data_IF_509545400731
#
_entry.id   IF_509545400731
#
_cell.length_a   1.000
_cell.length_b   1.000
_cell.length_c   1.000
_cell.angle_alpha   90.00
_cell.angle_beta   90.00
_cell.angle_gamma   90.00
#
_symmetry.space_group_name_H-M   'P 1'
#
loop_
_entity.id
_entity.type
_entity.pdbx_description
1 polymer ?
#
# COMPACT_ATOMS: atom_id res chain seq x y z
N UNK A 1 26.51 3.61 9.11
CA UNK A 1 24.97 4.51 9.63
C UNK A 1 24.87 5.75 8.44
N UNK A 2 23.63 6.12 8.33
CA UNK A 2 23.26 6.91 7.08
C UNK A 2 22.49 7.81 8.04
N UNK A 3 23.41 9.19 7.60
CA UNK A 3 22.56 10.27 8.43
C UNK A 3 21.98 11.05 7.13
N UNK A 4 20.66 11.07 6.88
CA UNK A 4 19.98 11.82 5.72
C UNK A 4 18.99 12.71 6.70
N UNK A 5 19.63 14.40 6.85
CA UNK A 5 18.79 15.75 7.06
C UNK A 5 17.87 15.84 5.48
N UNK A 6 16.99 15.68 5.37
CA UNK A 6 16.29 16.22 4.38
C UNK A 6 15.77 17.45 5.11
N UNK A 7 15.77 18.28 4.05
CA UNK A 7 15.67 19.77 4.16
C UNK A 7 13.95 19.89 4.22
N UNK A 8 13.24 20.05 5.26
CA UNK A 8 11.33 19.97 5.50
C UNK A 8 11.27 19.62 6.73
N UNK A 9 11.81 18.08 7.45
CA UNK A 9 10.91 17.47 8.76
C UNK A 9 12.00 18.47 10.00
N UNK A 10 11.10 18.59 10.82
CA UNK A 10 11.26 19.29 12.42
C UNK A 10 12.62 18.17 13.04
N UNK A 11 12.23 17.04 12.53
CA UNK A 11 13.28 16.08 13.09
C UNK A 11 13.94 14.90 12.05
N UNK A 12 15.45 15.33 12.84
CA UNK A 12 16.56 14.08 12.26
C UNK A 12 16.16 12.93 12.30
N UNK A 13 16.13 12.01 11.24
CA UNK A 13 15.67 10.71 11.03
C UNK A 13 17.13 9.99 11.03
N UNK A 14 17.37 9.18 12.06
CA UNK A 14 18.50 8.16 12.16
C UNK A 14 18.19 6.74 11.44
N UNK A 15 19.09 6.20 10.27
CA UNK A 15 18.81 5.30 9.89
C UNK A 15 19.89 3.97 9.85
N UNK A 16 19.34 2.77 10.16
CA UNK A 16 20.62 2.14 10.50
C UNK A 16 20.28 0.79 9.79
N UNK A 17 21.14 1.02 8.63
CA UNK A 17 21.63 -0.04 7.65
C UNK A 17 22.85 -1.14 7.90
N UNK A 18 22.30 -2.83 7.99
CA UNK A 18 22.91 -3.50 8.39
C UNK A 18 24.00 -3.96 6.97
N UNK A 19 25.28 -3.84 7.60
CA UNK A 19 26.13 -4.09 6.45
C UNK A 19 25.92 -5.16 5.48
N UNK A 20 25.87 -6.42 6.27
CA UNK A 20 25.28 -7.69 5.49
C UNK A 20 24.49 -7.98 4.67
N UNK A 21 23.03 -7.13 4.52
CA UNK A 21 22.62 -6.78 2.99
C UNK A 21 23.77 -6.54 1.95
N UNK A 22 24.07 -7.08 1.18
CA UNK A 22 25.45 -7.32 -0.19
C UNK A 22 25.84 -5.96 -0.53
N UNK A 23 26.32 -5.15 0.28
CA UNK A 23 27.49 -4.42 -0.21
C UNK A 23 26.07 -3.35 -1.02
N UNK A 24 25.45 -2.98 -0.41
CA UNK A 24 24.61 -2.14 -1.24
C UNK A 24 25.01 -0.90 -1.14
N UNK A 25 26.05 -0.22 -2.05
CA UNK A 25 25.90 1.12 -2.43
C UNK A 25 24.85 2.00 -3.08
N UNK A 26 23.49 2.02 -1.93
CA UNK A 26 22.75 2.98 -2.19
C UNK A 26 22.91 4.17 -1.64
N UNK A 27 22.98 4.75 -2.48
CA UNK A 27 23.04 6.75 -2.06
C UNK A 27 21.34 6.81 -0.78
N UNK A 28 22.08 7.61 -0.16
CA UNK A 28 21.28 7.98 1.27
C UNK A 28 19.71 8.43 0.97
N UNK A 29 19.81 8.94 0.20
CA UNK A 29 18.49 9.14 -0.79
C UNK A 29 17.72 8.11 -1.07
N UNK A 30 17.89 6.89 -1.48
CA UNK A 30 17.62 5.54 -1.78
C UNK A 30 16.74 5.19 -0.64
N UNK A 31 17.94 5.27 0.49
CA UNK A 31 17.64 4.27 1.67
C UNK A 31 16.44 5.33 2.15
N UNK A 32 16.69 6.73 2.24
CA UNK A 32 15.06 7.37 3.11
C UNK A 32 14.26 6.74 2.08
N UNK A 33 14.13 6.83 0.97
CA UNK A 33 12.99 7.07 0.18
C UNK A 33 12.49 5.14 -0.09
N UNK A 34 12.91 4.46 0.37
CA UNK A 34 12.83 3.37 0.54
C UNK A 34 12.20 2.94 1.84
N UNK A 35 13.02 3.62 3.41
CA UNK A 35 12.29 3.65 4.44
C UNK A 35 11.07 4.44 4.51
N UNK A 36 10.66 5.50 3.57
CA UNK A 36 9.57 5.97 3.51
C UNK A 36 8.40 4.77 3.23
N UNK A 37 8.83 3.91 2.32
CA UNK A 37 7.57 2.68 1.41
C UNK A 37 6.77 2.33 2.74
N UNK A 38 7.71 2.61 4.21
CA UNK A 38 7.24 1.36 5.48
C UNK A 38 5.70 1.90 5.56
N UNK A 39 5.45 3.19 5.81
CA UNK A 39 4.00 3.49 5.97
C UNK A 39 2.82 2.88 5.23
N UNK A 40 3.44 2.53 3.63
CA UNK A 40 2.08 1.77 3.07
C UNK A 40 1.78 0.68 3.80
N UNK A 41 2.15 -0.02 4.54
CA UNK A 41 2.06 -1.14 5.38
C UNK A 41 1.01 -0.97 6.66
N UNK A 42 1.25 0.77 7.27
CA UNK A 42 0.08 1.00 8.22
C UNK A 42 -1.16 1.23 7.72
N UNK A 43 -1.21 1.54 6.19
CA UNK A 43 -2.41 1.47 5.74
C UNK A 43 -3.19 0.52 6.17
N UNK A 44 -2.75 -1.09 5.67
CA UNK A 44 -3.10 -2.49 6.08
C UNK A 44 -3.23 -2.37 7.56
N UNK A 45 -2.73 -2.32 8.54
CA UNK A 45 -2.82 -1.68 10.08
C UNK A 45 -4.11 -1.24 10.13
N UNK A 46 -4.60 0.18 9.89
CA UNK A 46 -5.49 0.66 9.84
C UNK A 46 -6.62 -0.11 9.24
N UNK A 47 -6.60 -0.60 8.57
CA UNK A 47 -8.02 -1.06 8.09
C UNK A 47 -8.27 -2.40 8.56
N UNK A 48 -7.32 -3.36 9.45
CA UNK A 48 -7.38 -4.10 10.24
C UNK A 48 -8.23 -3.77 11.64
N UNK A 49 -8.45 -2.71 12.13
CA UNK A 49 -8.82 -2.24 13.58
C UNK A 49 -10.39 -2.56 12.64
N UNK A 50 -10.98 -2.61 14.23
CA UNK A 50 -11.84 -2.88 14.43
C UNK A 50 -13.32 -1.47 14.77
N UNK A 51 -13.03 -0.97 13.41
CA UNK A 51 -14.08 0.52 13.22
C UNK A 51 -14.97 -0.01 12.63
N UNK A 52 -15.94 -0.43 13.07
CA UNK A 52 -17.47 -1.47 12.38
C UNK A 52 -18.04 -0.23 10.76
N UNK A 53 -17.26 0.48 10.69
CA UNK A 53 -17.60 1.59 9.58
C UNK A 53 -16.47 1.55 8.80
N UNK A 54 -15.19 1.67 9.06
CA UNK A 54 -13.75 1.58 8.56
C UNK A 54 -12.81 0.26 8.25
N UNK A 55 -12.81 -0.55 9.24
CA UNK A 55 -12.35 -1.82 9.13
C UNK A 55 -12.82 -3.29 8.87
N UNK A 56 -12.04 -4.03 8.91
CA UNK A 56 -12.02 -5.55 8.73
C UNK A 56 -12.78 -6.47 9.79
N UNK A 57 -13.09 -5.54 11.03
CA UNK A 57 -13.42 -6.17 12.58
C UNK A 57 -12.47 -7.96 12.83
N UNK A 58 -11.32 -7.40 12.51
CA UNK A 58 -10.94 -9.10 12.83
C UNK A 58 -10.47 -9.51 14.39
N UNK A 59 -10.67 -8.17 14.79
CA UNK A 59 -11.08 -8.47 16.49
C UNK A 59 -12.15 -9.23 16.78
N UNK A 60 -13.18 -9.02 16.17
CA UNK A 60 -14.40 -9.71 16.59
C UNK A 60 -14.88 -11.41 16.11
N UNK A 61 -13.48 -11.54 15.54
CA UNK A 61 -13.14 -13.47 14.88
C UNK A 61 -12.55 -13.76 16.21
N UNK A 62 -12.98 -15.03 16.92
CA UNK A 62 -12.51 -15.97 17.71
C UNK A 62 -12.34 -17.18 17.00
N UNK A 63 -10.75 -17.80 16.66
CA UNK A 63 -10.55 -19.01 16.30
C UNK A 63 -9.90 -19.85 17.45
N UNK A 64 -10.46 -20.72 17.45
CA UNK A 64 -10.29 -21.61 18.76
C UNK A 64 -8.71 -21.94 18.86
N UNK A 65 -7.72 -22.55 17.23
CA UNK A 65 -6.80 -22.62 17.15
C UNK A 65 -5.26 -21.93 16.48
N UNK A 66 -4.40 -21.59 16.50
CA UNK A 66 -3.10 -20.70 15.62
C UNK A 66 -3.51 -20.97 14.43
N UNK A 67 -3.54 -22.70 14.06
CA UNK A 67 -3.81 -23.07 12.24
C UNK A 67 -4.58 -22.59 11.60
N UNK A 68 -5.98 -22.61 12.56
CA UNK A 68 -7.06 -21.58 11.71
C UNK A 68 -6.71 -20.09 11.69
N UNK A 69 -5.97 -19.34 12.82
CA UNK A 69 -5.40 -17.96 12.22
C UNK A 69 -4.73 -17.89 10.94
N UNK A 70 -3.51 -18.85 10.92
CA UNK A 70 -2.86 -18.93 9.77
C UNK A 70 -3.64 -19.03 8.22
N UNK A 71 -4.45 -19.81 8.01
CA UNK A 71 -5.07 -20.22 6.99
C UNK A 71 -6.19 -19.09 6.79
N UNK A 72 -6.33 -18.34 7.59
CA UNK A 72 -7.43 -17.30 7.77
C UNK A 72 -6.84 -15.71 7.62
N UNK A 73 -5.78 -15.60 7.92
CA UNK A 73 -4.92 -14.14 7.63
C UNK A 73 -4.04 -14.39 6.28
N UNK A 74 -3.84 -16.19 5.39
CA UNK A 74 -3.12 -16.03 4.40
C UNK A 74 -4.53 -15.50 3.37
N UNK A 75 -6.06 -16.06 3.65
CA UNK A 75 -7.04 -16.05 2.75
C UNK A 75 -7.70 -14.75 2.31
N UNK A 76 -7.34 -13.87 3.82
CA UNK A 76 -7.13 -12.32 3.87
C UNK A 76 -6.33 -11.60 3.37
N UNK A 77 -5.36 -11.63 3.51
CA UNK A 77 -3.63 -10.97 2.51
C UNK A 77 -4.35 -11.59 1.22
N UNK A 78 -4.81 -12.62 0.91
CA UNK A 78 -4.69 -12.47 -0.68
C UNK A 78 -5.65 -12.06 -0.86
N UNK A 79 -6.91 -11.83 -0.67
CA UNK A 79 -8.22 -11.09 -0.41
C UNK A 79 -7.75 -9.45 -0.56
N UNK A 80 -7.37 -9.26 0.45
CA UNK A 80 -6.94 -7.37 0.58
C UNK A 80 -6.09 -7.10 -0.83
N UNK A 81 -5.67 -8.07 -0.92
CA UNK A 81 -4.62 -8.18 -2.47
C UNK A 81 -5.35 -7.47 -3.25
N UNK A 82 -6.27 -8.23 -3.71
CA UNK A 82 -7.16 -8.18 -5.00
C UNK A 82 -8.40 -6.93 -4.84
N UNK A 83 -8.57 -7.02 -3.76
CA UNK A 83 -9.51 -5.81 -3.43
C UNK A 83 -8.37 -4.54 -3.57
N UNK A 84 -7.36 -4.32 -3.02
CA UNK A 84 -6.80 -3.27 -3.43
C UNK A 84 -5.86 -3.23 -5.33
N UNK A 85 -6.18 -4.21 -6.04
CA UNK A 85 -6.15 -4.44 -7.37
C UNK A 85 -7.05 -3.76 -8.33
N UNK A 86 -8.12 -4.11 -6.96
CA UNK A 86 -9.65 -3.64 -8.12
C UNK A 86 -9.88 -2.13 -7.96
N UNK A 87 -9.45 -1.46 -6.52
CA UNK A 87 -9.96 -0.15 -5.88
C UNK A 87 -8.94 0.56 -6.93
N UNK A 88 -7.75 0.19 -7.21
CA UNK A 88 -6.63 0.86 -8.33
C UNK A 88 -7.02 0.90 -9.56
N UNK A 89 -7.86 -0.18 -10.50
CA UNK A 89 -8.58 -0.09 -11.54
C UNK A 89 -9.28 0.52 -11.79
N UNK A 90 -10.39 0.97 -10.43
CA UNK A 90 -11.21 1.82 -10.21
C UNK A 90 -10.99 3.42 -10.21
N UNK A 91 -9.68 3.85 -9.74
CA UNK A 91 -9.08 4.79 -9.43
C UNK A 91 -8.79 5.50 -10.48
N UNK A 92 -7.75 4.44 -11.99
CA UNK A 92 -7.43 4.81 -13.02
C UNK A 92 -8.48 4.80 -13.94
N UNK A 93 -9.88 4.38 -13.33
CA UNK A 93 -10.79 4.74 -14.39
C UNK A 93 -11.75 5.81 -13.84
N UNK A 94 -11.51 6.58 -12.96
CA UNK A 94 -11.59 8.06 -11.91
C UNK A 94 -12.90 8.03 -11.45
N UNK A 95 -13.76 6.49 -11.15
CA UNK A 95 -14.51 5.90 -10.12
C UNK A 95 -14.69 6.25 -9.05
N UNK A 96 -13.49 6.68 -8.78
CA UNK A 96 -12.98 7.11 -7.42
C UNK A 96 -13.50 8.32 -6.62
N UNK A 97 -14.45 9.33 -7.77
CA UNK A 97 -15.22 10.74 -7.71
C UNK A 97 -16.48 10.36 -7.43
N UNK A 98 -16.73 9.14 -7.52
CA UNK A 98 -18.66 9.09 -7.01
C UNK A 98 -18.61 8.52 -6.07
N UNK A 99 -17.54 8.55 -4.87
CA UNK A 99 -17.54 8.04 -3.43
C UNK A 99 -16.79 9.44 -2.72
N UNK A 100 -16.48 10.35 -3.64
CA UNK A 100 -15.45 11.81 -2.60
C UNK A 100 -16.61 12.42 -2.09
N UNK A 101 -16.09 12.54 -0.91
CA UNK A 101 -17.02 13.84 -0.24
C UNK A 101 -16.86 15.18 -0.52
N UNK A 102 -18.05 16.03 -1.01
CA UNK A 102 -18.04 17.09 -1.31
C UNK A 102 -16.76 18.24 -0.86
N UNK A 103 -16.26 18.15 0.57
CA UNK A 103 -15.22 19.25 1.05
C UNK A 103 -13.74 18.56 0.99
N UNK A 104 -13.37 17.33 0.12
CA UNK A 104 -12.13 16.85 -0.09
C UNK A 104 -12.24 16.78 -2.03
N UNK A 105 -11.07 17.44 -2.59
CA UNK A 105 -10.95 17.71 -4.46
C UNK A 105 -9.99 17.55 -4.38
N UNK A 106 -8.82 17.23 -3.46
CA UNK A 106 -7.28 16.63 -3.70
C UNK A 106 -6.93 15.16 -3.93
N UNK A 107 -7.65 14.87 -3.04
CA UNK A 107 -7.25 13.07 -2.52
C UNK A 107 -8.36 12.50 -2.42
N UNK A 108 -8.44 11.27 -2.55
CA UNK A 108 -9.37 9.64 -2.76
C UNK A 108 -10.09 10.13 -1.13
N UNK A 109 -11.10 9.76 -1.02
CA UNK A 109 -11.76 10.06 0.35
C UNK A 109 -11.76 8.06 0.72
N UNK A 110 -12.35 7.17 0.35
CA UNK A 110 -12.29 5.87 0.53
C UNK A 110 -10.70 5.46 0.40
N UNK A 111 -10.70 4.22 1.55
CA UNK A 111 -9.45 3.25 1.30
C UNK A 111 -9.66 2.18 -0.22
N UNK A 112 -8.55 2.17 -0.79
CA UNK A 112 -8.37 1.49 -2.04
C UNK A 112 -9.16 0.14 -2.03
N UNK A 113 -9.34 -0.47 -0.80
CA UNK A 113 -9.75 -1.61 -0.93
C UNK A 113 -11.22 -1.87 -1.14
N UNK A 114 -11.67 -0.72 -0.29
CA UNK A 114 -12.90 -0.34 -0.36
C UNK A 114 -13.88 0.20 -1.72
N UNK A 115 -12.45 0.96 -2.76
CA UNK A 115 -13.17 1.24 -4.17
C UNK A 115 -13.21 -0.18 -4.96
N UNK A 116 -12.32 -0.95 -4.52
CA UNK A 116 -12.23 -2.21 -5.41
C UNK A 116 -13.77 -2.88 -4.56
N UNK A 117 -14.05 -3.20 -3.40
CA UNK A 117 -15.25 -3.49 -3.19
C UNK A 117 -16.82 -3.10 -3.73
N UNK A 118 -16.31 -1.97 -3.34
CA UNK A 118 -17.46 -1.29 -4.48
C UNK A 118 -17.30 -1.72 -6.03
N UNK A 119 -16.51 -1.73 -6.60
CA UNK A 119 -16.43 -1.92 -7.88
C UNK A 119 -16.63 -3.19 -8.06
N UNK A 120 -16.57 -4.23 -7.32
CA UNK A 120 -17.07 -5.72 -7.57
C UNK A 120 -18.16 -5.30 -7.33
N UNK A 121 -19.04 -5.15 -6.46
CA UNK A 121 -20.54 -5.08 -6.41
C UNK A 121 -21.32 -4.30 -7.13
N UNK A 122 -20.86 -3.48 -7.87
CA UNK A 122 -21.27 -2.53 -9.27
C UNK A 122 -21.04 -3.17 -10.51
N UNK A 123 -20.20 -4.26 -10.83
CA UNK A 123 -19.91 -5.04 -11.38
C UNK A 123 -18.86 -4.68 -12.60
N UNK A 124 -18.15 -3.55 -12.63
CA UNK A 124 -17.08 -2.78 -13.05
C UNK A 124 -15.30 -3.41 -12.66
N UNK A 125 -15.47 -4.36 -11.61
CA UNK A 125 -14.24 -5.01 -11.59
C UNK A 125 -14.62 -6.51 -11.60
N UNK A 126 -13.97 -7.32 -13.07
CA UNK A 126 -13.99 -8.32 -13.68
C UNK A 126 -12.71 -8.94 -13.17
N UNK A 127 -12.60 -9.97 -13.68
CA UNK A 127 -11.49 -11.16 -13.85
C UNK A 127 -10.52 -10.25 -14.74
N UNK A 128 -10.93 -10.07 -15.81
CA UNK A 128 -10.32 -9.07 -16.78
C UNK A 128 -9.18 -7.83 -16.29
N UNK A 129 -10.45 -7.27 -15.60
CA UNK A 129 -9.60 -5.73 -14.96
C UNK A 129 -8.79 -6.48 -14.13
N UNK A 130 -8.73 -7.30 -13.56
CA UNK A 130 -7.90 -7.23 -11.96
C UNK A 130 -6.45 -7.90 -12.46
N UNK A 131 -6.38 -8.90 -13.56
CA UNK A 131 -5.41 -9.45 -14.14
C UNK A 131 -4.36 -8.37 -15.23
N UNK A 132 -5.04 -7.42 -16.03
CA UNK A 132 -4.77 -6.51 -16.44
C UNK A 132 -4.33 -5.42 -15.50
N UNK A 133 -4.61 -4.82 -14.01
CA UNK A 133 -4.64 -4.15 -12.98
C UNK A 133 -3.19 -4.36 -12.66
N UNK A 134 -3.26 -5.87 -12.26
CA UNK A 134 -2.10 -6.39 -11.05
C UNK A 134 -1.10 -6.02 -11.34
N UNK A 135 -0.85 -6.08 -13.27
CA UNK A 135 0.91 -6.06 -13.91
C UNK A 135 1.24 -4.54 -13.51
N UNK A 136 0.25 -3.86 -13.49
CA UNK A 136 0.67 -2.16 -13.52
C UNK A 136 0.86 -1.68 -11.81
N UNK A 137 -0.20 -2.21 -10.93
CA UNK A 137 -0.67 -2.45 -9.19
C UNK A 137 0.93 -2.74 -8.39
N UNK A 138 1.43 -3.90 -9.70
CA UNK A 138 2.93 -4.01 -8.89
C UNK A 138 3.97 -3.05 -9.37
N UNK A 139 3.87 -2.40 -9.83
CA UNK A 139 5.16 -0.57 -9.75
C UNK A 139 4.44 0.33 -9.05
N UNK A 140 3.13 0.41 -8.81
CA UNK A 140 2.53 1.66 -7.99
C UNK A 140 3.73 1.85 -6.81
N UNK A 141 3.81 0.67 -6.10
CA UNK A 141 5.03 1.11 -5.24
C UNK A 141 6.26 1.25 -6.37
N UNK A 142 7.32 1.78 -6.08
CA UNK A 142 8.72 1.88 -7.09
C UNK A 142 9.64 1.36 -6.55
N UNK A 143 9.65 0.25 -7.40
CA UNK A 143 10.86 -0.35 -6.71
C UNK A 143 11.88 0.11 -6.62
N UNK A 144 12.55 -0.34 -5.71
CA UNK A 144 13.80 0.61 -4.81
C UNK A 144 14.85 0.65 -6.05
N UNK A 145 15.11 -0.38 -7.34
CA UNK A 145 15.63 -0.62 -8.51
C UNK A 145 15.04 0.51 -9.22
N UNK A 146 13.89 0.72 -9.61
CA UNK A 146 13.12 1.89 -10.29
C UNK A 146 13.71 3.69 -10.11
N UNK A 147 14.04 3.74 -8.51
CA UNK A 147 14.06 5.01 -7.91
C UNK A 147 15.62 4.93 -8.05
N UNK A 148 16.26 4.08 -7.59
CA UNK A 148 17.66 3.90 -8.40
C UNK A 148 18.35 4.25 -9.75
N UNK A 149 17.40 4.04 -10.67
CA UNK A 149 17.33 4.11 -12.27
C UNK A 149 17.12 5.61 -12.40
N UNK A 150 15.89 6.15 -11.48
CA UNK A 150 15.59 7.46 -11.96
C UNK A 150 16.50 8.49 -11.15
N UNK A 151 16.83 8.15 -10.20
CA UNK A 151 18.17 8.69 -9.73
C UNK A 151 19.27 8.89 -10.22
N UNK A 152 19.59 7.96 -11.23
CA UNK A 152 20.72 7.92 -12.05
C UNK A 152 20.85 8.47 -13.22
N UNK A 153 19.66 9.01 -13.81
CA UNK A 153 19.48 9.72 -15.02
C UNK A 153 18.97 11.52 -14.64
N UNK A 154 18.92 11.69 -13.34
CA UNK A 154 18.80 13.50 -13.00
C UNK A 154 20.31 13.70 -12.15
N UNK A 155 21.40 12.76 -12.77
CA UNK A 155 22.57 13.30 -12.12
C UNK A 155 23.72 13.20 -13.67
#
# INVERSE_FOLDING_TARGET
MVIGAEAGYSDPRFLVVSVGLRKATWPARLITAAYGQRFTTEGCFRDQNNDVYEGFQLDGVKLGTPARWDRMLLIFAGTYYWLNVGGWAMERAGKDRDGRANSVRDHRTHTLWRLGHRGLQMGDVVWRTLWRAQTDFRHRIPSVNRIAREDRVAT
#
